data_IF_624910984755
#
_entry.id   IF_624910984755
#
_cell.length_a   1.000
_cell.length_b   1.000
_cell.length_c   1.000
_cell.angle_alpha   90.00
_cell.angle_beta   90.00
_cell.angle_gamma   90.00
#
_symmetry.space_group_name_H-M   'P 1'
#
loop_
_entity.id
_entity.type
_entity.pdbx_description
1 polymer ?
#
# COMPACT_ATOMS: atom_id res chain seq x y z
N UNK A 1 29.79 -28.46 5.91
CA UNK A 1 29.98 -29.31 4.70
C UNK A 1 29.24 -28.59 3.61
N UNK A 2 29.97 -28.52 2.80
CA UNK A 2 29.16 -28.10 1.30
C UNK A 2 28.33 -28.61 1.11
N UNK A 3 27.08 -28.04 0.94
CA UNK A 3 26.01 -28.21 0.66
C UNK A 3 26.01 -28.81 -0.93
N UNK A 4 26.46 -30.25 -0.92
CA UNK A 4 26.24 -31.14 -2.47
C UNK A 4 25.05 -30.26 -3.35
N UNK A 5 25.52 -29.01 -4.32
CA UNK A 5 23.79 -28.89 -5.30
C UNK A 5 23.47 -30.43 -5.89
N UNK A 6 22.12 -30.41 -5.20
CA UNK A 6 20.82 -31.19 -6.03
C UNK A 6 21.15 -31.34 -7.31
N UNK A 7 21.33 -32.56 -7.79
CA UNK A 7 21.41 -32.71 -9.16
C UNK A 7 19.91 -32.32 -10.29
N UNK A 8 20.34 -32.36 -11.02
CA UNK A 8 19.21 -31.93 -12.23
C UNK A 8 18.33 -33.53 -12.14
N UNK A 9 16.97 -33.36 -11.96
CA UNK A 9 16.43 -34.47 -12.00
C UNK A 9 16.84 -35.18 -13.79
N UNK A 10 16.58 -34.37 -14.69
CA UNK A 10 16.93 -34.30 -16.09
C UNK A 10 17.74 -35.76 -16.48
N UNK A 11 19.14 -35.13 -15.20
CA UNK A 11 20.18 -35.76 -15.51
C UNK A 11 20.28 -36.86 -14.48
N UNK A 12 19.53 -37.17 -13.98
CA UNK A 12 19.48 -38.06 -12.59
C UNK A 12 18.67 -39.22 -13.97
N UNK A 13 17.73 -38.71 -14.41
CA UNK A 13 16.69 -40.23 -14.75
C UNK A 13 17.62 -40.20 -16.41
N UNK A 14 18.36 -39.35 -17.02
CA UNK A 14 19.29 -39.69 -17.91
C UNK A 14 20.48 -40.74 -17.65
N UNK A 15 21.01 -40.76 -16.73
CA UNK A 15 22.13 -41.71 -15.90
C UNK A 15 21.15 -42.97 -14.98
N UNK A 16 19.87 -43.00 -14.76
CA UNK A 16 19.55 -44.24 -14.63
C UNK A 16 19.05 -45.05 -15.57
N UNK A 17 19.07 -44.12 -16.71
CA UNK A 17 19.52 -44.82 -18.35
C UNK A 17 20.47 -45.84 -18.79
N UNK A 18 21.11 -45.21 -18.34
CA UNK A 18 22.55 -45.55 -18.96
C UNK A 18 23.47 -46.03 -17.62
N UNK A 19 23.01 -47.57 -17.36
CA UNK A 19 23.78 -48.32 -16.24
C UNK A 19 25.75 -48.09 -16.22
N UNK A 20 26.40 -48.29 -17.32
CA UNK A 20 27.55 -48.06 -17.12
C UNK A 20 28.43 -47.42 -16.71
N UNK A 21 27.88 -45.61 -16.58
CA UNK A 21 28.14 -44.66 -15.93
C UNK A 21 27.78 -44.00 -14.34
N UNK A 22 27.02 -46.00 -13.60
CA UNK A 22 26.66 -45.26 -12.77
C UNK A 22 27.59 -44.92 -10.89
N UNK A 23 29.02 -45.24 -11.49
CA UNK A 23 30.06 -45.32 -10.97
C UNK A 23 30.76 -44.11 -10.76
N UNK A 24 30.30 -43.65 -12.16
CA UNK A 24 31.11 -42.50 -12.04
C UNK A 24 30.04 -41.31 -11.81
N UNK A 25 30.63 -40.61 -10.10
CA UNK A 25 30.08 -39.98 -9.39
C UNK A 25 29.98 -38.27 -10.37
N UNK A 26 31.54 -38.53 -10.39
CA UNK A 26 32.16 -37.11 -10.55
C UNK A 26 31.76 -36.49 -12.70
N UNK A 27 31.52 -38.12 -13.25
CA UNK A 27 30.55 -37.43 -14.46
C UNK A 27 29.35 -36.88 -14.74
N UNK A 28 28.61 -37.41 -13.76
CA UNK A 28 27.37 -37.15 -13.55
C UNK A 28 27.19 -35.54 -13.02
N UNK A 29 27.74 -35.63 -12.16
CA UNK A 29 27.74 -34.10 -11.69
C UNK A 29 28.59 -33.08 -12.38
N UNK A 30 29.80 -33.36 -13.50
CA UNK A 30 29.81 -32.52 -14.04
C UNK A 30 28.92 -32.32 -15.10
N UNK A 31 28.44 -32.97 -15.77
CA UNK A 31 27.05 -33.43 -16.88
C UNK A 31 26.41 -31.86 -16.37
N UNK A 32 25.73 -33.04 -14.42
CA UNK A 32 24.65 -31.74 -14.20
C UNK A 32 25.09 -30.60 -13.88
N UNK A 33 26.50 -30.07 -13.62
CA UNK A 33 26.90 -29.07 -13.81
C UNK A 33 27.11 -28.22 -15.03
N UNK A 34 27.44 -28.82 -16.55
CA UNK A 34 27.51 -28.38 -17.48
C UNK A 34 26.03 -27.92 -18.52
N UNK A 35 25.01 -28.91 -17.98
CA UNK A 35 23.65 -28.51 -18.25
C UNK A 35 22.87 -27.62 -17.44
N UNK A 36 23.51 -26.88 -16.43
CA UNK A 36 22.95 -25.79 -15.49
C UNK A 36 22.81 -25.14 -15.58
N UNK A 37 21.86 -24.10 -16.93
CA UNK A 37 21.34 -23.10 -17.63
C UNK A 37 20.75 -22.37 -16.58
N UNK A 38 20.24 -22.68 -15.37
CA UNK A 38 19.13 -21.94 -14.37
C UNK A 38 20.21 -21.09 -13.57
N UNK A 39 21.26 -21.07 -13.43
CA UNK A 39 22.48 -20.47 -12.72
C UNK A 39 22.63 -19.06 -13.33
N UNK A 40 22.25 -19.21 -14.94
CA UNK A 40 22.82 -17.83 -15.62
C UNK A 40 21.45 -17.26 -15.13
N UNK A 41 20.26 -17.68 -14.70
CA UNK A 41 19.06 -16.91 -14.72
C UNK A 41 19.51 -15.80 -13.73
N UNK A 42 18.93 -14.49 -14.12
CA UNK A 42 18.86 -13.44 -13.15
C UNK A 42 17.95 -13.77 -11.99
N UNK A 43 18.33 -13.60 -10.89
CA UNK A 43 17.69 -13.87 -9.96
C UNK A 43 16.34 -13.48 -9.96
N UNK A 44 15.89 -12.28 -10.33
CA UNK A 44 14.49 -11.57 -9.93
C UNK A 44 13.67 -12.25 -11.24
N UNK A 45 14.36 -12.94 -12.18
CA UNK A 45 13.38 -13.78 -13.03
C UNK A 45 13.17 -15.20 -12.41
N UNK A 46 14.48 -15.72 -11.56
CA UNK A 46 14.36 -16.73 -11.04
C UNK A 46 13.23 -16.45 -9.54
N UNK A 47 13.15 -15.39 -8.82
CA UNK A 47 12.29 -15.11 -7.97
C UNK A 47 11.09 -15.40 -8.46
N UNK A 48 10.52 -15.12 -10.01
CA UNK A 48 9.30 -15.51 -10.66
C UNK A 48 8.37 -16.82 -10.40
N UNK A 49 9.19 -17.63 -9.99
CA UNK A 49 9.19 -19.05 -10.34
C UNK A 49 8.79 -19.66 -8.84
N UNK A 50 8.82 -18.76 -8.04
CA UNK A 50 8.59 -19.22 -6.24
C UNK A 50 9.49 -20.30 -5.63
N UNK A 51 10.63 -20.70 -6.30
CA UNK A 51 11.37 -22.00 -5.92
C UNK A 51 12.44 -21.94 -5.17
N UNK A 52 12.65 -21.81 -3.74
CA UNK A 52 13.35 -21.82 -2.73
C UNK A 52 14.75 -22.65 -3.14
N UNK A 53 14.29 -23.68 -4.09
CA UNK A 53 15.29 -24.71 -4.74
C UNK A 53 16.35 -23.96 -5.82
N UNK A 54 15.42 -23.81 -6.31
CA UNK A 54 15.91 -22.69 -7.60
C UNK A 54 17.18 -21.94 -6.98
N UNK A 55 16.72 -20.71 -5.90
CA UNK A 55 17.56 -19.89 -5.69
C UNK A 55 18.70 -20.19 -4.84
N UNK A 56 18.38 -21.27 -4.12
CA UNK A 56 19.73 -22.17 -3.47
C UNK A 56 20.91 -22.66 -4.71
N UNK A 57 20.25 -23.24 -5.38
CA UNK A 57 21.06 -23.81 -6.23
C UNK A 57 21.44 -22.35 -7.32
N UNK A 58 21.11 -21.67 -7.32
CA UNK A 58 21.88 -20.26 -7.91
C UNK A 58 23.05 -19.51 -7.39
N UNK A 59 22.49 -19.59 -5.74
CA UNK A 59 23.36 -19.41 -4.46
C UNK A 59 25.11 -20.48 -4.66
N UNK A 60 24.17 -21.55 -4.60
CA UNK A 60 25.79 -22.32 -4.43
C UNK A 60 26.91 -22.56 -5.57
N UNK A 61 26.14 -22.54 -6.57
CA UNK A 61 26.47 -22.17 -7.56
C UNK A 61 27.81 -20.88 -7.70
N UNK A 62 27.45 -19.47 -7.16
CA UNK A 62 27.94 -18.30 -7.37
C UNK A 62 28.54 -18.86 -6.40
N UNK A 63 28.77 -19.74 -5.15
CA UNK A 63 29.70 -19.25 -4.21
C UNK A 63 30.63 -20.13 -4.46
N UNK A 64 30.41 -21.44 -5.24
CA UNK A 64 31.21 -22.48 -5.88
C UNK A 64 32.30 -21.26 -6.61
N UNK A 65 31.87 -20.56 -7.78
CA UNK A 65 32.63 -19.85 -8.49
C UNK A 65 33.84 -18.81 -7.55
N UNK A 66 33.38 -18.21 -6.37
CA UNK A 66 34.15 -17.48 -5.73
C UNK A 66 35.06 -17.92 -5.52
N UNK A 67 35.23 -19.02 -5.25
CA UNK A 67 36.42 -20.06 -4.40
C UNK A 67 37.36 -20.77 -5.58
N UNK A 68 36.71 -20.60 -6.76
CA UNK A 68 37.47 -20.97 -8.17
C UNK A 68 37.88 -19.68 -8.72
N UNK A 69 39.42 -19.46 -7.89
CA UNK A 69 40.35 -17.82 -8.45
C UNK A 69 41.06 -18.60 -10.15
N UNK A 70 39.97 -18.46 -10.83
CA UNK A 70 40.85 -18.66 -12.47
C UNK A 70 40.79 -17.32 -12.71
N UNK A 71 42.15 -16.92 -12.82
CA UNK A 71 42.29 -15.43 -13.60
C UNK A 71 41.76 -15.57 -15.29
N UNK A 72 41.12 -15.85 -15.57
CA UNK A 72 40.24 -15.96 -16.72
C UNK A 72 39.25 -14.85 -17.04
N UNK A 73 39.65 -13.82 -18.16
CA UNK A 73 38.58 -12.62 -18.41
C UNK A 73 36.97 -13.55 -18.90
N UNK A 74 36.61 -14.51 -18.56
CA UNK A 74 35.28 -14.96 -18.89
C UNK A 74 34.58 -14.21 -18.17
N UNK A 75 33.38 -13.75 -18.96
CA UNK A 75 32.06 -12.80 -18.51
C UNK A 75 31.08 -13.78 -17.96
N UNK A 76 30.26 -13.63 -16.71
CA UNK A 76 29.50 -14.39 -15.99
C UNK A 76 28.67 -13.57 -15.31
N UNK A 77 27.31 -13.86 -15.76
CA UNK A 77 26.24 -13.11 -14.59
C UNK A 77 26.52 -13.08 -13.23
N UNK A 78 27.02 -14.44 -12.59
CA UNK A 78 27.75 -14.90 -11.41
C UNK A 78 28.81 -14.08 -10.78
N UNK A 79 30.18 -13.98 -11.66
CA UNK A 79 30.96 -13.10 -11.65
C UNK A 79 30.33 -11.45 -11.51
N UNK A 80 29.25 -11.13 -11.95
CA UNK A 80 28.52 -9.34 -12.28
C UNK A 80 27.64 -9.23 -10.82
N UNK A 81 27.61 -10.11 -10.09
CA UNK A 81 27.08 -9.92 -9.27
C UNK A 81 27.64 -10.73 -7.43
N UNK A 82 28.81 -10.97 -7.68
CA UNK A 82 29.64 -10.75 -6.83
C UNK A 82 30.74 -9.22 -7.39
N UNK A 83 30.62 -9.30 -7.77
CA UNK A 83 32.48 -8.04 -8.37
C UNK A 83 31.39 -6.50 -8.39
N UNK A 84 30.73 -6.59 -9.29
CA UNK A 84 29.71 -5.40 -9.51
C UNK A 84 28.73 -4.68 -8.04
N UNK A 85 29.07 -3.86 -7.79
CA UNK A 85 28.44 -3.21 -6.41
C UNK A 85 26.90 -2.71 -6.82
N UNK A 86 27.07 -2.42 -7.48
CA UNK A 86 25.59 -1.76 -8.73
C UNK A 86 24.61 -2.44 -9.37
N UNK A 87 25.34 -3.47 -9.84
CA UNK A 87 24.22 -4.56 -10.53
C UNK A 87 23.84 -5.74 -9.10
N UNK A 88 24.64 -6.29 -8.39
CA UNK A 88 24.09 -6.37 -6.96
C UNK A 88 22.87 -5.63 -6.21
N UNK A 89 23.00 -4.50 -6.11
CA UNK A 89 21.90 -3.45 -6.00
C UNK A 89 20.78 -3.86 -6.92
N UNK A 90 21.01 -3.53 -7.89
CA UNK A 90 20.19 -3.40 -8.62
C UNK A 90 19.17 -5.09 -8.84
N UNK A 91 19.85 -5.97 -9.16
CA UNK A 91 19.13 -7.54 -8.89
C UNK A 91 18.44 -7.49 -7.68
N UNK A 92 19.27 -7.28 -6.71
CA UNK A 92 18.57 -7.25 -5.38
C UNK A 92 16.99 -6.68 -5.47
N UNK A 93 17.54 -5.24 -5.03
CA UNK A 93 15.70 -4.60 -5.56
C UNK A 93 14.72 -5.49 -6.38
N UNK A 94 15.38 -5.49 -7.40
CA UNK A 94 14.68 -6.11 -8.58
C UNK A 94 13.55 -7.13 -8.05
N UNK A 95 14.64 -8.50 -7.58
CA UNK A 95 13.99 -9.34 -7.04
C UNK A 95 12.88 -8.99 -6.10
N UNK A 96 13.34 -8.45 -5.05
CA UNK A 96 12.54 -7.82 -3.91
C UNK A 96 11.37 -7.54 -4.09
N UNK A 97 11.34 -6.48 -4.91
CA UNK A 97 9.79 -5.96 -5.77
C UNK A 97 9.02 -7.29 -5.77
N UNK A 98 10.06 -8.08 -7.01
CA UNK A 98 8.64 -9.15 -7.51
C UNK A 98 7.96 -9.87 -6.63
N UNK A 99 8.72 -10.25 -5.36
CA UNK A 99 8.51 -11.39 -4.39
C UNK A 99 7.42 -10.88 -3.81
N UNK A 100 7.85 -9.08 -3.30
CA UNK A 100 6.37 -8.51 -2.46
C UNK A 100 5.35 -8.20 -3.38
N UNK A 101 5.07 -7.68 -4.64
CA UNK A 101 4.02 -8.16 -4.98
C UNK A 101 3.39 -9.55 -5.05
N UNK A 102 4.32 -10.53 -4.70
CA UNK A 102 3.49 -11.97 -4.35
C UNK A 102 2.91 -12.10 -3.08
N UNK A 103 3.93 -11.15 -2.31
CA UNK A 103 3.34 -10.89 -0.46
C UNK A 103 4.29 -12.60 0.07
N UNK A 104 5.33 -12.76 -0.41
CA UNK A 104 5.72 -14.63 -0.93
C UNK A 104 7.04 -13.83 1.12
N UNK A 105 6.70 -14.12 1.95
CA UNK A 105 7.41 -13.58 3.19
C UNK A 105 8.70 -14.42 3.29
N UNK A 106 8.91 -15.64 3.25
CA UNK A 106 9.91 -16.78 3.37
C UNK A 106 10.87 -16.23 2.10
N UNK A 107 10.66 -15.70 1.31
CA UNK A 107 11.37 -15.44 -0.51
C UNK A 107 11.77 -13.68 0.31
N UNK A 108 11.34 -13.24 0.88
CA UNK A 108 11.94 -11.79 1.62
C UNK A 108 12.83 -12.17 2.63
N UNK A 109 12.63 -12.61 3.85
CA UNK A 109 13.75 -13.46 4.85
C UNK A 109 14.88 -13.77 3.69
N UNK A 110 15.11 -14.75 3.00
CA UNK A 110 15.81 -15.56 2.14
C UNK A 110 16.50 -14.41 1.55
N UNK A 111 16.16 -13.24 0.85
CA UNK A 111 16.57 -12.64 0.15
C UNK A 111 17.20 -11.70 1.38
N UNK A 112 17.03 -11.03 1.89
CA UNK A 112 17.71 -10.07 2.95
C UNK A 112 19.05 -11.00 3.65
N UNK A 113 18.31 -11.88 3.82
CA UNK A 113 19.81 -12.34 4.87
C UNK A 113 20.98 -12.90 3.66
N UNK A 114 21.38 -12.75 2.35
CA UNK A 114 21.89 -13.05 1.68
C UNK A 114 22.55 -12.08 0.97
N UNK A 115 21.52 -10.75 0.66
CA UNK A 115 22.35 -9.49 0.25
C UNK A 115 22.81 -8.29 1.11
N UNK A 116 23.15 -8.97 2.50
CA UNK A 116 23.34 -8.06 3.62
C UNK A 116 23.95 -6.48 2.89
N UNK A 117 23.66 -5.71 3.76
CA UNK A 117 24.55 -4.29 3.49
C UNK A 117 24.02 -3.30 2.39
N UNK A 118 23.08 -3.64 1.45
CA UNK A 118 22.33 -3.38 0.66
C UNK A 118 20.93 -2.80 0.87
N UNK A 119 21.19 -1.13 0.15
CA UNK A 119 19.99 -0.60 0.47
C UNK A 119 18.60 -0.52 -0.14
N UNK A 120 17.39 -0.51 0.65
CA UNK A 120 16.20 -1.28 -0.10
C UNK A 120 15.81 0.25 -0.34
N UNK A 121 15.40 0.25 -2.26
CA UNK A 121 15.04 1.13 -2.71
C UNK A 121 13.55 1.94 -2.17
N UNK A 122 13.00 3.46 -2.49
CA UNK A 122 12.17 3.55 -1.78
C UNK A 122 11.20 2.55 -2.68
N UNK A 123 10.99 2.75 -4.18
CA UNK A 123 10.18 1.81 -4.51
C UNK A 123 9.57 0.65 -4.32
N UNK A 124 10.70 -0.28 -3.63
CA UNK A 124 10.40 -1.37 -2.93
C UNK A 124 9.15 -1.26 -1.99
N UNK A 125 9.21 -0.21 -0.75
CA UNK A 125 8.64 0.30 0.19
C UNK A 125 7.23 0.48 -0.46
N UNK A 126 7.12 1.15 -1.48
CA UNK A 126 6.10 1.38 -2.36
C UNK A 126 5.02 0.55 -2.18
N UNK A 127 5.99 -0.48 -3.36
CA UNK A 127 5.10 -1.73 -3.41
C UNK A 127 4.87 -2.35 -2.42
N UNK A 128 5.08 -2.76 -1.69
CA UNK A 128 4.91 -3.15 -0.11
C UNK A 128 3.60 -2.42 0.54
N UNK A 129 3.38 -1.21 0.09
CA UNK A 129 2.21 -0.37 0.75
C UNK A 129 1.05 -0.47 -0.26
N UNK A 130 1.57 -0.81 -1.75
CA UNK A 130 0.60 -0.95 -2.63
C UNK A 130 -0.64 -2.31 -2.54
N UNK A 131 0.18 -3.36 -1.94
CA UNK A 131 0.52 -4.87 -1.86
C UNK A 131 -0.73 -4.84 -0.60
N UNK A 132 -0.45 -4.67 0.50
CA UNK A 132 -1.14 -4.35 1.88
C UNK A 132 -0.44 -5.20 2.75
N UNK A 133 0.99 -5.43 2.33
CA UNK A 133 1.76 -6.25 2.75
C UNK A 133 2.71 -6.04 4.37
N UNK A 134 1.44 -6.17 5.45
CA UNK A 134 2.42 -5.71 6.42
C UNK A 134 3.71 -6.30 7.15
N UNK A 135 3.63 -7.40 7.27
CA UNK A 135 4.21 -8.54 7.75
C UNK A 135 5.83 -7.95 7.10
N UNK A 136 6.17 -7.71 5.40
CA UNK A 136 6.93 -7.52 5.39
C UNK A 136 7.76 -5.51 5.42
N UNK A 137 6.19 -5.05 5.59
CA UNK A 137 7.13 -3.93 6.15
C UNK A 137 7.39 -3.82 7.46
N UNK A 138 6.94 -4.41 8.82
CA UNK A 138 7.34 -4.38 9.74
C UNK A 138 9.06 -5.10 9.73
N UNK A 139 9.18 -6.30 9.32
CA UNK A 139 10.36 -7.07 8.76
C UNK A 139 11.11 -5.77 8.15
N UNK A 140 11.44 -5.10 7.65
CA UNK A 140 12.07 -3.81 6.64
C UNK A 140 12.05 -2.99 7.89
N UNK A 141 10.96 -2.71 8.47
CA UNK A 141 11.52 -1.58 9.59
C UNK A 141 12.41 -2.55 10.55
N UNK A 142 11.78 -3.56 11.07
CA UNK A 142 12.91 -4.60 12.50
C UNK A 142 14.33 -4.35 11.61
N UNK A 143 14.60 -4.56 9.99
CA UNK A 143 16.19 -4.61 9.80
C UNK A 143 16.61 -3.40 9.37
N UNK A 144 16.06 -2.46 9.92
CA UNK A 144 16.26 -0.74 9.41
C UNK A 144 17.80 -0.46 10.51
N UNK A 145 18.96 -0.50 9.98
CA UNK A 145 19.99 -0.24 10.10
C UNK A 145 20.10 1.60 10.46
N UNK A 146 19.20 2.42 9.86
CA UNK A 146 18.23 3.83 9.78
C UNK A 146 19.02 4.63 11.29
N UNK A 147 17.62 3.75 12.20
CA UNK A 147 17.67 4.67 13.10
C UNK A 147 18.68 4.10 14.08
N UNK A 148 19.28 2.81 14.08
CA UNK A 148 20.13 2.37 14.87
C UNK A 148 21.66 3.31 15.18
N UNK A 149 22.12 3.35 14.22
CA UNK A 149 22.86 4.44 13.94
C UNK A 149 23.34 5.88 14.33
N UNK A 150 22.16 6.27 14.67
CA UNK A 150 21.67 8.00 15.23
C UNK A 150 22.33 7.61 16.53
N UNK A 151 21.72 6.56 17.28
CA UNK A 151 22.30 6.15 18.44
C UNK A 151 23.42 5.77 18.78
N UNK A 152 24.35 4.76 17.90
CA UNK A 152 25.50 4.43 18.29
C UNK A 152 27.16 5.14 18.07
N UNK A 153 26.42 6.98 17.30
CA UNK A 153 27.47 7.54 17.95
C UNK A 153 27.29 8.36 19.36
N UNK A 154 26.69 7.89 20.11
CA UNK A 154 26.52 8.46 21.70
C UNK A 154 26.74 6.79 22.57
N UNK A 155 26.76 6.09 22.33
CA UNK A 155 27.20 5.20 23.35
C UNK A 155 27.95 3.97 23.17
N UNK A 156 28.88 3.22 23.39
CA UNK A 156 29.91 1.86 23.36
C UNK A 156 29.75 1.10 22.19
N UNK A 157 31.28 0.41 21.99
CA UNK A 157 31.20 0.07 20.33
C UNK A 157 31.01 -1.53 20.54
N UNK A 158 30.23 -2.27 21.66
CA UNK A 158 30.12 -3.28 21.65
C UNK A 158 29.00 -4.45 21.80
N UNK A 159 28.16 -3.89 21.38
CA UNK A 159 27.01 -4.01 20.86
C UNK A 159 26.98 -4.24 18.96
N UNK A 160 26.66 -5.85 19.06
CA UNK A 160 26.80 -6.59 17.57
C UNK A 160 26.20 -5.71 16.79
N UNK A 161 26.92 -5.04 15.39
CA UNK A 161 26.27 -4.08 14.61
C UNK A 161 25.06 -5.48 13.99
N UNK A 162 23.74 -5.07 14.12
CA UNK A 162 22.84 -5.81 13.40
C UNK A 162 23.10 -5.26 12.13
N UNK A 163 23.30 -6.76 11.30
CA UNK A 163 23.31 -6.43 9.55
C UNK A 163 22.34 -6.14 9.24
N UNK A 164 21.52 -5.40 9.45
CA UNK A 164 20.33 -4.97 8.76
C UNK A 164 20.11 -3.43 7.45
N UNK A 165 19.12 -3.84 6.52
CA UNK A 165 19.10 -3.03 5.25
C UNK A 165 19.07 -1.84 5.53
N UNK A 166 19.86 -0.45 4.84
CA UNK A 166 18.68 0.90 4.81
C UNK A 166 17.67 1.22 4.01
N UNK A 167 16.22 1.23 4.84
CA UNK A 167 15.34 1.40 4.31
C UNK A 167 15.16 2.83 4.05
N UNK A 168 15.03 3.30 2.47
CA UNK A 168 14.74 4.62 2.55
C UNK A 168 13.29 4.98 1.81
N UNK A 169 12.32 5.04 2.90
CA UNK A 169 11.25 5.48 3.48
C UNK A 169 11.06 7.09 2.50
N UNK A 170 9.79 6.70 1.27
CA UNK A 170 9.40 7.70 0.45
C UNK A 170 7.78 8.31 1.21
N UNK A 171 7.75 9.20 0.47
CA UNK A 171 6.06 9.72 0.77
C UNK A 171 5.06 9.30 -0.05
N UNK A 172 5.07 8.96 -0.81
CA UNK A 172 4.47 7.59 -2.00
C UNK A 172 4.29 6.60 -1.78
N UNK A 173 5.23 6.47 -0.81
CA UNK A 173 4.21 4.93 0.09
C UNK A 173 3.06 4.87 0.80
N UNK A 174 3.13 6.32 1.56
CA UNK A 174 1.57 6.16 2.26
C UNK A 174 0.53 7.01 1.16
N UNK A 175 0.82 7.56 -0.26
CA UNK A 175 -0.08 7.79 -0.93
C UNK A 175 -0.69 6.81 -2.24
N UNK A 176 0.39 5.36 -2.29
CA UNK A 176 0.16 4.23 -2.91
C UNK A 176 -0.73 3.73 -1.93
N UNK A 177 -0.80 3.72 -0.37
CA UNK A 177 -1.63 2.50 0.35
C UNK A 177 -2.47 3.19 0.50
N UNK A 178 -2.88 4.69 0.51
CA UNK A 178 -3.85 5.03 0.62
C UNK A 178 -4.69 4.53 -0.71
N UNK A 179 -4.07 4.81 -1.98
CA UNK A 179 -4.74 4.54 -3.33
C UNK A 179 -5.23 3.64 -3.42
N UNK A 180 -4.55 1.86 -2.86
CA UNK A 180 -5.37 1.04 -3.17
C UNK A 180 -6.16 0.57 -1.39
N UNK A 181 -6.21 1.82 -0.77
CA UNK A 181 -7.05 1.60 0.45
C UNK A 181 -6.52 0.41 1.74
N UNK A 182 -5.51 0.39 2.00
CA UNK A 182 -4.52 -0.20 3.26
C UNK A 182 -4.49 0.47 3.92
N UNK A 183 -6.16 0.83 5.14
CA UNK A 183 -6.30 1.28 6.37
C UNK A 183 -5.13 0.77 7.28
N UNK A 184 -4.86 -0.23 7.50
CA UNK A 184 -3.43 -0.91 8.64
C UNK A 184 -2.24 -0.61 8.01
N UNK A 185 -1.79 -0.84 7.18
CA UNK A 185 -0.43 0.12 6.48
C UNK A 185 -0.70 1.56 6.65
N UNK A 186 -1.03 2.28 6.25
CA UNK A 186 -1.53 3.58 6.02
C UNK A 186 -1.32 4.15 7.86
N UNK A 187 -1.64 3.25 8.56
CA UNK A 187 -1.89 4.15 10.66
C UNK A 187 -0.56 3.49 10.46
N UNK A 188 0.14 2.36 9.92
CA UNK A 188 0.80 2.06 10.66
C UNK A 188 2.59 2.48 10.12
N UNK A 189 2.27 3.44 8.89
CA UNK A 189 3.38 3.71 8.37
C UNK A 189 3.32 5.64 8.96
N UNK A 190 2.21 6.26 9.38
CA UNK A 190 2.09 7.34 10.12
C UNK A 190 2.72 7.13 11.46
N UNK A 191 2.48 6.15 12.31
CA UNK A 191 3.19 5.86 13.60
C UNK A 191 4.50 5.56 13.40
N UNK A 192 5.27 4.60 12.81
CA UNK A 192 6.44 4.31 12.85
C UNK A 192 6.81 4.55 11.60
N UNK A 193 7.26 5.85 10.70
CA UNK A 193 7.89 6.19 10.14
C UNK A 193 8.20 8.38 10.10
N UNK A 194 8.36 8.61 11.39
CA UNK A 194 8.15 9.87 11.68
C UNK A 194 8.82 11.33 11.10
N UNK A 195 9.91 10.17 10.55
CA UNK A 195 11.25 10.82 9.57
C UNK A 195 10.55 11.36 8.10
N UNK A 196 9.57 11.36 7.88
CA UNK A 196 8.95 10.93 6.18
C UNK A 196 7.88 12.57 6.49
N UNK A 197 8.17 13.88 5.82
CA UNK A 197 7.06 14.31 6.09
C UNK A 197 5.88 14.33 5.05
N UNK A 198 5.34 13.16 5.36
CA UNK A 198 3.69 13.26 4.69
C UNK A 198 2.98 14.40 4.30
N UNK A 199 2.28 14.34 3.41
CA UNK A 199 1.39 15.30 2.97
C UNK A 199 -0.15 14.77 3.84
N UNK A 200 -0.48 14.58 4.84
CA UNK A 200 -1.49 14.17 5.33
C UNK A 200 -3.02 14.64 4.86
N UNK A 201 -2.79 15.18 3.79
CA UNK A 201 -4.09 15.56 3.47
C UNK A 201 -4.99 14.62 2.75
N UNK A 202 -4.00 13.91 1.96
CA UNK A 202 -4.65 12.88 0.81
C UNK A 202 -5.25 11.81 1.71
N UNK A 203 -4.67 11.43 2.68
CA UNK A 203 -5.00 10.15 4.06
C UNK A 203 -6.10 10.80 4.65
N UNK A 204 -5.81 12.00 4.93
CA UNK A 204 -7.67 12.65 5.66
C UNK A 204 -8.71 12.52 4.65
N UNK A 205 -8.28 13.20 3.60
CA UNK A 205 -10.07 12.85 2.39
C UNK A 205 -9.98 11.27 2.47
N UNK A 206 -9.35 10.60 2.26
CA UNK A 206 -9.56 8.83 2.05
C UNK A 206 -10.03 8.47 3.38
N UNK A 207 -9.15 8.71 4.71
CA UNK A 207 -10.18 8.40 5.86
C UNK A 207 -11.52 8.79 5.71
N UNK A 208 -11.98 9.89 5.68
CA UNK A 208 -13.29 10.43 5.24
C UNK A 208 -14.37 9.56 4.22
N UNK A 209 -13.50 9.50 3.18
CA UNK A 209 -14.17 8.54 1.85
C UNK A 209 -14.41 7.15 2.70
N UNK A 210 -13.41 6.48 3.21
CA UNK A 210 -14.13 5.13 4.00
C UNK A 210 -14.82 5.22 4.64
N UNK A 211 -15.48 6.35 5.46
CA UNK A 211 -15.96 6.41 7.24
C UNK A 211 -14.64 6.13 8.21
N UNK A 212 -13.44 5.87 7.94
CA UNK A 212 -12.76 5.62 9.09
C UNK A 212 -12.80 7.17 9.94
N UNK A 213 -13.54 7.54 10.97
CA UNK A 213 -13.87 8.95 11.75
C UNK A 213 -12.56 8.93 12.83
N UNK A 214 -12.26 8.10 13.49
CA UNK A 214 -11.29 7.53 14.81
C UNK A 214 -9.66 7.95 14.39
N UNK A 215 -9.13 7.38 12.54
CA UNK A 215 -8.13 7.98 11.81
C UNK A 215 -8.16 9.49 11.35
N UNK A 216 -9.61 10.02 11.00
CA UNK A 216 -9.65 11.12 10.47
C UNK A 216 -9.19 12.43 11.71
N UNK A 217 -10.10 11.92 12.92
CA UNK A 217 -9.98 12.84 14.39
C UNK A 217 -7.73 12.84 14.59
N UNK A 218 -7.56 11.84 14.49
CA UNK A 218 -6.23 11.28 14.88
C UNK A 218 -5.75 12.34 13.61
N UNK A 219 -5.77 11.92 12.27
CA UNK A 219 -4.86 12.56 11.10
C UNK A 219 -5.73 14.53 11.57
N UNK A 220 -6.12 15.03 11.89
CA UNK A 220 -6.49 16.39 12.64
C UNK A 220 -5.74 16.66 13.78
N UNK A 221 -5.79 16.01 14.69
CA UNK A 221 -4.86 16.58 16.00
C UNK A 221 -3.24 16.14 15.40
N UNK A 222 -2.80 15.29 14.45
CA UNK A 222 -1.74 15.49 14.10
C UNK A 222 -1.41 16.99 13.16
N UNK A 223 -2.14 17.86 12.94
CA UNK A 223 -1.84 18.90 11.84
C UNK A 223 -2.18 18.67 10.35
N UNK A 224 -3.03 17.61 10.05
CA UNK A 224 -3.75 17.33 8.76
C UNK A 224 -4.49 18.64 8.37
N UNK A 225 -4.38 19.42 7.17
CA UNK A 225 -5.64 20.49 7.15
C UNK A 225 -6.32 19.66 5.34
N UNK A 226 -8.06 19.98 6.05
CA UNK A 226 -8.40 20.07 4.38
C UNK A 226 -7.80 21.57 3.55
N UNK A 227 -7.79 20.85 2.70
CA UNK A 227 -8.08 22.10 1.33
C UNK A 227 -9.54 22.56 1.53
N UNK A 228 -10.32 23.32 2.07
CA UNK A 228 -11.65 23.81 2.65
C UNK A 228 -12.30 24.40 1.62
N UNK A 229 -11.43 25.00 0.06
CA UNK A 229 -12.18 25.24 -0.93
C UNK A 229 -12.59 24.39 -1.96
N UNK A 230 -11.92 23.77 -2.72
CA UNK A 230 -12.58 23.14 -4.02
C UNK A 230 -12.61 21.53 -3.34
N UNK A 231 -11.72 20.89 -2.91
CA UNK A 231 -11.56 19.56 -2.41
C UNK A 231 -12.61 19.31 -1.42
N UNK A 232 -12.82 20.28 -0.15
CA UNK A 232 -13.73 19.86 0.54
C UNK A 232 -15.35 20.01 0.22
N UNK A 233 -15.61 20.60 -0.71
CA UNK A 233 -17.21 20.44 -1.33
C UNK A 233 -17.02 19.23 -2.07
N UNK A 234 -16.28 18.89 -3.08
CA UNK A 234 -16.29 17.48 -3.81
C UNK A 234 -15.94 16.39 -2.72
N UNK A 235 -15.34 16.23 -1.33
CA UNK A 235 -15.54 15.34 -0.34
C UNK A 235 -16.87 15.31 0.16
N UNK A 236 -17.72 16.21 0.51
CA UNK A 236 -18.99 16.29 1.12
C UNK A 236 -19.79 15.70 -0.20
N UNK A 237 -19.82 15.70 -1.52
CA UNK A 237 -20.55 15.27 -2.62
C UNK A 237 -20.46 14.07 -2.06
N UNK A 238 -19.28 13.42 -2.03
CA UNK A 238 -18.88 12.29 -2.95
C UNK A 238 -19.64 11.02 -1.18
N UNK A 239 -19.45 11.79 0.17
CA UNK A 239 -19.51 11.21 1.40
C UNK A 239 -21.26 11.07 1.19
N UNK A 240 -21.78 12.14 0.82
CA UNK A 240 -23.43 12.26 1.06
C UNK A 240 -24.20 11.20 -0.28
N UNK A 241 -23.06 10.91 -1.25
CA UNK A 241 -23.55 9.94 -2.99
C UNK A 241 -22.93 8.71 -2.12
N UNK A 242 -22.57 8.09 -0.73
CA UNK A 242 -22.20 6.86 -0.08
C UNK A 242 -23.21 7.00 1.17
N UNK A 243 -23.81 7.60 1.52
CA UNK A 243 -24.72 7.85 2.23
C UNK A 243 -24.77 7.68 3.88
N UNK A 244 -23.05 7.49 3.67
CA UNK A 244 -22.51 8.38 5.19
C UNK A 244 -23.12 9.03 6.00
N UNK A 245 -23.94 9.40 6.99
CA UNK A 245 -24.56 9.70 7.62
C UNK A 245 -24.13 10.35 8.96
N UNK A 246 -22.88 9.51 9.58
CA UNK A 246 -22.59 9.42 10.57
C UNK A 246 -21.38 10.39 10.14
N UNK A 247 -20.78 10.27 8.96
CA UNK A 247 -19.07 11.20 8.56
C UNK A 247 -20.00 12.46 8.16
N UNK A 248 -20.66 12.29 7.70
CA UNK A 248 -21.31 14.20 7.41
C UNK A 248 -21.95 14.83 8.92
N UNK A 249 -22.47 14.24 9.95
CA UNK A 249 -22.78 14.68 10.97
C UNK A 249 -20.99 14.80 11.53
N UNK A 250 -20.43 14.28 12.04
CA UNK A 250 -19.08 14.68 12.27
C UNK A 250 -18.43 15.76 11.46
N UNK A 251 -18.16 15.73 10.03
CA UNK A 251 -17.55 16.97 9.31
C UNK A 251 -18.35 18.39 9.76
N UNK A 252 -19.42 18.21 10.05
CA UNK A 252 -20.45 19.53 10.53
C UNK A 252 -20.07 19.78 11.90
N UNK A 253 -19.92 19.04 12.26
CA UNK A 253 -19.55 19.14 14.07
C UNK A 253 -18.63 19.80 14.30
N UNK A 254 -17.20 19.43 13.61
CA UNK A 254 -16.18 20.22 13.70
C UNK A 254 -15.98 20.78 12.84
N UNK A 255 -16.76 21.54 12.25
CA UNK A 255 -16.87 22.70 11.39
C UNK A 255 -15.94 22.89 9.98
N UNK A 256 -15.45 21.42 9.63
CA UNK A 256 -14.63 21.52 8.73
C UNK A 256 -15.12 21.66 7.58
N UNK A 257 -16.37 21.69 6.86
CA UNK A 257 -16.70 21.64 5.53
C UNK A 257 -18.58 22.62 5.51
N UNK A 258 -18.27 23.56 4.49
CA UNK A 258 -19.46 24.13 4.75
C UNK A 258 -20.04 23.01 3.54
N UNK A 259 -21.21 22.59 3.79
CA UNK A 259 -22.51 22.23 3.21
C UNK A 259 -23.11 22.94 2.03
N UNK A 260 -22.40 22.77 0.86
CA UNK A 260 -22.53 23.58 -0.52
C UNK A 260 -23.98 23.54 -0.96
N UNK A 261 -24.11 24.04 -1.74
CA UNK A 261 -25.45 23.67 -3.05
C UNK A 261 -24.99 22.19 -3.24
N UNK A 262 -26.52 21.69 -3.49
CA UNK A 262 -26.18 20.44 -4.63
C UNK A 262 -26.15 18.92 -3.57
N UNK A 263 -25.95 19.01 -2.42
CA UNK A 263 -25.05 17.93 -1.35
C UNK A 263 -26.57 17.15 -1.59
N UNK A 264 -27.90 17.98 -1.41
CA UNK A 264 -29.28 17.16 -0.93
C UNK A 264 -29.13 16.03 -2.48
N UNK A 265 -29.30 17.18 -3.37
CA UNK A 265 -29.34 16.18 -5.06
C UNK A 265 -28.54 14.88 -4.84
N UNK A 266 -27.44 15.30 -4.60
CA UNK A 266 -26.59 13.84 -4.55
C UNK A 266 -26.58 12.56 -3.58
N UNK A 267 -27.05 13.14 -2.71
CA UNK A 267 -28.02 12.43 -1.80
C UNK A 267 -29.33 11.51 -2.33
N UNK A 268 -30.29 12.86 -2.74
CA UNK A 268 -31.27 12.15 -3.35
C UNK A 268 -30.99 11.30 -4.95
N UNK A 269 -30.09 11.65 -5.42
CA UNK A 269 -29.79 10.84 -6.49
C UNK A 269 -29.94 9.34 -6.23
N UNK A 270 -28.73 8.95 -4.97
CA UNK A 270 -28.21 7.81 -4.78
C UNK A 270 -29.39 7.68 -3.60
N UNK A 271 -30.55 7.64 -3.33
CA UNK A 271 -31.68 7.23 -2.86
C UNK A 271 -31.31 7.15 -1.11
N UNK A 272 -30.42 8.03 -0.59
CA UNK A 272 -29.90 8.01 0.76
C UNK A 272 -31.18 8.90 1.70
N UNK A 273 -32.09 8.53 1.86
CA UNK A 273 -33.44 9.36 2.58
C UNK A 273 -33.05 10.11 3.74
N UNK A 274 -32.08 9.15 4.77
CA UNK A 274 -31.56 10.12 6.05
C UNK A 274 -31.13 10.98 6.01
N UNK A 275 -29.69 10.53 5.11
CA UNK A 275 -29.13 12.14 4.84
C UNK A 275 -29.67 13.14 4.02
N UNK A 276 -30.53 12.90 2.98
CA UNK A 276 -31.85 13.98 3.04
C UNK A 276 -32.44 14.17 3.75
N UNK A 277 -33.03 13.53 4.87
CA UNK A 277 -33.86 14.51 5.94
C UNK A 277 -33.12 15.32 6.72
N UNK A 278 -31.47 14.42 7.28
CA UNK A 278 -30.84 15.86 8.29
C UNK A 278 -30.28 16.55 7.08
N UNK A 279 -30.07 16.91 6.27
CA UNK A 279 -29.31 18.10 5.69
C UNK A 279 -30.78 18.95 5.17
N UNK A 280 -31.85 18.18 5.07
CA UNK A 280 -33.04 19.44 5.23
C UNK A 280 -33.29 19.84 6.83
N UNK A 281 -33.11 19.23 7.45
CA UNK A 281 -33.35 19.67 9.03
C UNK A 281 -32.46 20.67 9.01
N UNK A 282 -31.20 20.73 8.77
CA UNK A 282 -29.83 21.53 8.94
C UNK A 282 -30.17 22.71 8.50
N UNK A 283 -30.41 22.47 6.84
CA UNK A 283 -31.13 24.00 6.03
C UNK A 283 -31.96 24.81 6.20
N UNK A 284 -32.69 23.82 7.39
CA UNK A 284 -34.35 24.80 8.06
C UNK A 284 -33.72 25.88 8.82
N UNK A 285 -32.36 25.88 9.03
CA UNK A 285 -31.97 26.74 10.27
C UNK A 285 -31.29 27.33 9.69
N UNK A 286 -30.90 27.51 8.01
CA UNK A 286 -30.16 28.09 7.35
C UNK A 286 -30.64 28.84 5.98
N UNK A 287 -31.07 30.14 5.81
CA UNK A 287 -32.18 30.73 5.35
C UNK A 287 -32.32 30.07 3.64
N UNK A 288 -33.45 30.04 3.25
CA UNK A 288 -34.23 29.95 2.16
C UNK A 288 -33.49 29.44 0.49
N UNK A 289 -32.21 29.19 0.19
CA UNK A 289 -31.90 28.54 -0.87
C UNK A 289 -32.73 27.40 -1.52
N UNK A 290 -33.34 26.31 -0.43
CA UNK A 290 -33.78 25.28 -0.80
C UNK A 290 -35.06 25.15 -2.20
N UNK A 291 -35.23 26.24 -2.47
CA UNK A 291 -36.64 25.70 -3.71
C UNK A 291 -36.13 25.41 -4.71
N UNK A 292 -35.02 25.61 -5.51
CA UNK A 292 -34.55 24.92 -6.75
C UNK A 292 -33.96 24.12 -6.59
N UNK A 293 -32.84 23.13 -5.25
CA UNK A 293 -32.25 22.16 -5.18
C UNK A 293 -33.38 21.14 -4.56
N UNK A 294 -34.35 21.13 -4.23
CA UNK A 294 -35.70 20.31 -3.73
C UNK A 294 -36.24 19.65 -4.88
N UNK A 295 -36.75 21.12 -5.87
CA UNK A 295 -37.62 20.36 -7.15
C UNK A 295 -36.50 19.85 -7.80
N UNK A 296 -35.28 19.73 -7.85
CA UNK A 296 -34.59 18.72 -8.94
C UNK A 296 -34.34 17.38 -8.09
N UNK A 297 -33.77 17.79 -7.16
CA UNK A 297 -34.19 16.35 -6.11
C UNK A 297 -35.38 15.48 -6.35
N UNK A 298 -36.45 16.13 -5.89
CA UNK A 298 -38.15 15.32 -6.36
C UNK A 298 -37.63 14.68 -7.62
N UNK A 299 -37.55 15.51 -8.54
CA UNK A 299 -37.55 15.17 -10.09
C UNK A 299 -36.60 13.52 -10.20
N UNK A 300 -35.25 13.98 -10.00
CA UNK A 300 -34.08 12.97 -9.97
C UNK A 300 -34.34 11.29 -8.95
N UNK A 301 -34.87 11.65 -7.63
CA UNK A 301 -36.09 10.56 -7.15
C UNK A 301 -36.78 10.09 -7.79
N UNK A 302 -37.37 10.40 -8.12
CA UNK A 302 -39.07 10.20 -9.21
C UNK A 302 -38.29 9.40 -10.72
N UNK A 303 -37.33 9.78 -11.12
CA UNK A 303 -36.63 9.21 -12.33
C UNK A 303 -36.12 7.86 -11.87
N UNK A 304 -35.36 8.18 -10.36
CA UNK A 304 -34.75 6.96 -10.39
C UNK A 304 -35.82 5.72 -9.45
N UNK A 305 -36.76 6.25 -9.75
CA UNK A 305 -37.65 4.99 -8.64
C UNK A 305 -37.88 5.45 -7.23
N UNK A 306 -37.41 6.09 -6.77
CA UNK A 306 -37.21 6.26 -5.07
C UNK A 306 -38.56 7.16 -4.65
N UNK A 307 -39.46 6.09 -4.76
CA UNK A 307 -41.11 7.00 -4.38
C UNK A 307 -41.15 7.17 -3.12
N UNK A 308 -40.55 6.39 -1.86
CA UNK A 308 -40.61 7.18 -0.64
C UNK A 308 -39.38 8.41 -0.46
N UNK A 309 -38.54 8.21 -1.22
CA UNK A 309 -37.58 9.81 -1.11
C UNK A 309 -38.39 10.70 -2.07
N UNK A 310 -39.03 10.67 -2.92
CA UNK A 310 -39.62 11.69 -3.58
C UNK A 310 -40.81 12.20 -2.83
N UNK A 311 -41.72 11.22 -2.31
CA UNK A 311 -42.83 11.68 -1.20
C UNK A 311 -42.85 12.49 -0.28
N UNK A 312 -41.18 11.95 0.19
CA UNK A 312 -41.26 12.43 1.27
C UNK A 312 -40.50 14.29 1.31
N UNK A 313 -39.86 14.67 0.07
CA UNK A 313 -39.53 15.68 -0.61
C UNK A 313 -40.73 16.28 -0.70
N UNK A 314 -41.59 15.90 -1.60
CA UNK A 314 -42.83 16.72 -2.04
C UNK A 314 -43.51 16.89 -0.62
N UNK A 315 -44.11 16.48 0.17
CA UNK A 315 -44.55 16.77 1.47
C UNK A 315 -43.77 17.80 2.15
N UNK A 316 -42.28 18.22 2.08
CA UNK A 316 -41.82 18.88 2.70
C UNK A 316 -41.80 20.44 1.71
N UNK A 317 -41.42 19.93 0.81
CA UNK A 317 -41.74 21.09 -0.59
C UNK A 317 -43.26 21.93 -0.56
N UNK A 318 -43.93 21.21 -0.48
CA UNK A 318 -45.89 21.27 -0.31
C UNK A 318 -45.76 22.16 0.89
N UNK A 319 -45.05 21.97 2.39
CA UNK A 319 -45.26 22.89 3.20
C UNK A 319 -44.86 24.12 3.41
N UNK A 320 -45.47 25.12 2.92
CA UNK A 320 -45.06 26.59 2.80
C UNK A 320 -44.86 26.78 4.48
N UNK A 321 -43.76 27.04 4.90
CA UNK A 321 -43.04 28.01 5.54
C UNK A 321 -44.26 29.17 6.19
N UNK A 322 -45.39 29.20 6.18
CA UNK A 322 -45.94 30.49 6.44
C UNK A 322 -45.35 31.61 7.28
N UNK A 323 -45.19 32.67 6.56
CA UNK A 323 -45.03 33.71 7.68
C UNK A 323 -45.51 34.57 8.16
N UNK A 324 -46.07 33.67 9.30
CA UNK A 324 -47.13 33.73 9.84
C UNK A 324 -47.77 32.94 11.70
N UNK A 325 -46.13 33.37 12.25
CA UNK A 325 -45.77 33.71 13.34
C UNK A 325 -44.96 34.77 14.14
N UNK A 326 -45.06 35.75 13.10
CA UNK A 326 -44.46 37.31 13.39
C UNK A 326 -45.60 38.43 13.14
N UNK A 327 -46.86 38.43 13.66
CA UNK A 327 -47.85 39.20 14.08
C UNK A 327 -49.03 38.81 14.86
N UNK A 328 -48.85 38.36 15.90
CA UNK A 328 -50.46 38.64 16.76
C UNK A 328 -50.03 38.21 17.96
N UNK A 329 -49.26 39.23 18.90
CA UNK A 329 -49.01 39.33 19.96
C UNK A 329 -48.65 40.93 20.32
N UNK A 330 -49.26 41.84 20.05
CA UNK A 330 -49.72 43.04 20.54
C UNK A 330 -50.92 43.37 20.95
N UNK A 331 -51.34 43.27 21.76
CA UNK A 331 -52.87 44.40 22.34
C UNK A 331 -52.35 44.81 23.20
#
# INVERSE_FOLDING_TARGET
MPQEVSRLLVVELLFRAKSAFVDLSHVITSVSQFLDSSVELPLHKACAFESLRLLERIRVSTQAYRKQKRGGNDWSLRKLLLSDRFYRHYQFNQSLQEVVKRKDFNLVKWLSAHFQGVAIVPQVATTAASVGAMEILQFFLDNDNSSHRRQLQSTNPTKQIVVGHRVQWSKDALEVAVLHGHNNVMWWLLQHTPSVRYDKSKAFEYAVKNGDIALAEWLLSHGAALRLQIQGRRLVHEVAAQGRLDVLRWLEKEELVSISCGVVMVAAENGHLDVVRWLLDLNAGRSDKLGGEASLAIHTAAVNGLLDLAKYLRARAETPRNACQCAVETW
#
